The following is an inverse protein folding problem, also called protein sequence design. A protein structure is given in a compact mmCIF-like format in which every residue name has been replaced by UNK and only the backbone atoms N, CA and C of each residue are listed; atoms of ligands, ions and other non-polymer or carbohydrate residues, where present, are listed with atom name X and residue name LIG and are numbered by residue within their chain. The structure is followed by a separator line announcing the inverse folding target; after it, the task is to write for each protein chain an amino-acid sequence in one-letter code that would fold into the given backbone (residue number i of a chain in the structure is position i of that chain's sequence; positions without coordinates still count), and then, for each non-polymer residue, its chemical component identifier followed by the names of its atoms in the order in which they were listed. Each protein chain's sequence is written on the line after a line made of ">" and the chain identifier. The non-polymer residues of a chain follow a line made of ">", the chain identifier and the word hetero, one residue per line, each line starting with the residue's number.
data_IF_795573073573
#
_entry.id   IF_795573073573
#
_cell.length_a   1.000
_cell.length_b   1.000
_cell.length_c   1.000
_cell.angle_alpha   90.00
_cell.angle_beta   90.00
_cell.angle_gamma   90.00
#
_symmetry.space_group_name_H-M   'P 1'
#
loop_
_entity.id
_entity.type
_entity.pdbx_description
1 polymer ?
#
# COMPACT_ATOMS: atom_id res chain seq x y z
N UNK A 1 10.48 20.76 -39.21
CA UNK A 1 9.24 20.62 -39.14
C UNK A 1 9.22 19.75 -38.56
N UNK A 2 7.87 20.73 -37.58
CA UNK A 2 7.13 20.41 -36.69
C UNK A 2 5.36 19.36 -37.17
N UNK A 3 5.87 18.36 -36.95
CA UNK A 3 4.32 17.19 -37.02
C UNK A 3 2.99 18.13 -36.31
N UNK A 4 1.98 19.09 -36.39
CA UNK A 4 1.14 19.20 -35.77
C UNK A 4 0.04 17.81 -35.87
N UNK A 5 0.18 17.12 -35.25
CA UNK A 5 -0.90 15.59 -35.31
C UNK A 5 -2.32 16.60 -35.26
N UNK A 6 -3.61 16.44 -35.90
CA UNK A 6 -4.82 17.30 -35.82
C UNK A 6 -5.18 16.49 -34.56
N UNK A 7 -5.36 17.20 -33.47
CA UNK A 7 -5.95 16.88 -32.33
C UNK A 7 -7.82 16.05 -32.35
N UNK A 8 -7.26 14.70 -32.23
CA UNK A 8 -9.37 14.01 -32.42
C UNK A 8 -9.92 14.60 -32.20
N UNK A 9 -11.06 14.92 -32.86
CA UNK A 9 -11.98 15.63 -31.73
C UNK A 9 -13.08 14.40 -30.84
N UNK A 10 -12.38 14.48 -29.64
CA UNK A 10 -12.58 13.87 -28.65
C UNK A 10 -14.38 13.90 -28.01
N UNK A 11 -15.23 14.77 -28.52
CA UNK A 11 -16.56 15.17 -27.98
C UNK A 11 -17.24 16.32 -29.05
N UNK A 12 -18.05 15.64 -29.45
CA UNK A 12 -19.42 16.61 -29.95
C UNK A 12 -20.04 17.83 -29.11
N UNK A 13 -19.89 17.85 -28.00
CA UNK A 13 -20.89 18.01 -26.66
C UNK A 13 -19.53 18.97 -26.26
N UNK A 14 -20.28 20.42 -26.12
CA UNK A 14 -19.79 21.61 -25.48
C UNK A 14 -19.44 20.67 -24.00
N UNK A 15 -18.04 20.66 -23.67
CA UNK A 15 -17.99 20.23 -21.91
C UNK A 15 -17.87 21.37 -21.53
N UNK A 16 -17.91 21.16 -20.18
CA UNK A 16 -17.92 22.56 -19.70
C UNK A 16 -16.48 21.97 -18.42
N UNK A 17 -15.53 22.97 -17.72
CA UNK A 17 -14.54 22.45 -17.23
C UNK A 17 -14.93 21.51 -16.16
N UNK A 18 -15.86 22.04 -15.76
CA UNK A 18 -16.40 21.16 -14.65
C UNK A 18 -16.34 19.44 -14.88
N UNK A 19 -17.22 19.23 -16.25
CA UNK A 19 -17.29 17.98 -16.78
C UNK A 19 -16.09 17.35 -17.31
N UNK A 20 -15.38 18.37 -17.69
CA UNK A 20 -13.86 17.58 -17.90
C UNK A 20 -13.07 17.11 -16.85
N UNK A 21 -13.08 17.69 -15.84
CA UNK A 21 -12.41 17.47 -14.37
C UNK A 21 -12.99 16.85 -13.52
N UNK A 22 -14.26 16.21 -13.64
CA UNK A 22 -14.82 15.46 -13.15
C UNK A 22 -14.44 14.04 -13.54
N UNK A 23 -14.60 13.94 -15.63
CA UNK A 23 -13.60 12.99 -15.85
C UNK A 23 -12.49 12.53 -15.77
N UNK A 24 -11.87 13.90 -16.00
CA UNK A 24 -9.91 13.67 -15.68
C UNK A 24 -10.13 13.15 -14.11
N UNK A 25 -10.75 13.39 -13.10
CA UNK A 25 -9.86 12.98 -11.50
C UNK A 25 -10.55 11.92 -11.11
N UNK A 26 -12.00 11.48 -12.10
CA UNK A 26 -12.65 10.05 -11.74
C UNK A 26 -11.74 8.92 -11.19
N UNK A 27 -11.73 8.15 -9.92
CA UNK A 27 -11.09 7.45 -9.31
C UNK A 27 -9.78 7.86 -8.62
N UNK A 28 -9.75 9.19 -8.55
CA UNK A 28 -8.08 9.60 -8.18
C UNK A 28 -9.02 9.41 -6.47
N UNK A 29 -7.69 9.59 -5.58
CA UNK A 29 -8.00 10.01 -3.85
C UNK A 29 -8.17 11.50 -3.93
N UNK A 30 -9.76 11.17 -2.80
CA UNK A 30 -10.26 12.55 -2.56
C UNK A 30 -9.69 14.26 -2.75
N UNK A 31 -8.69 14.06 -2.01
CA UNK A 31 -7.53 14.90 -1.47
C UNK A 31 -6.81 15.45 -3.12
N UNK A 32 -6.37 14.17 -3.32
CA UNK A 32 -5.09 14.14 -5.01
C UNK A 32 -6.60 14.89 -6.24
N UNK A 33 -7.83 14.44 -6.20
CA UNK A 33 -8.92 15.28 -6.90
C UNK A 33 -9.14 16.57 -6.42
N UNK A 34 -9.34 17.23 -5.38
CA UNK A 34 -9.30 18.59 -4.83
C UNK A 34 -8.18 19.18 -5.36
N UNK A 35 -7.05 18.54 -4.97
CA UNK A 35 -5.80 19.40 -5.63
C UNK A 35 -5.28 19.55 -7.28
N UNK A 36 -6.16 18.58 -7.95
CA UNK A 36 -5.88 18.39 -9.29
C UNK A 36 -7.36 19.76 -10.29
N UNK A 37 -8.29 19.67 -9.29
CA UNK A 37 -9.32 20.36 -9.85
C UNK A 37 -8.82 21.92 -9.22
N UNK A 38 -8.39 21.96 -8.09
CA UNK A 38 -8.16 23.09 -7.57
C UNK A 38 -6.59 24.43 -8.77
N UNK A 39 -6.03 23.18 -8.92
CA UNK A 39 -4.86 23.81 -9.64
C UNK A 39 -4.98 24.22 -11.29
N UNK A 40 -6.09 22.93 -11.90
CA UNK A 40 -6.61 23.11 -13.07
C UNK A 40 -7.42 24.65 -13.36
N UNK A 41 -8.55 24.63 -12.25
CA UNK A 41 -9.08 25.95 -12.37
C UNK A 41 -9.10 27.05 -11.91
N UNK A 42 -7.47 27.50 -11.27
CA UNK A 42 -6.38 28.33 -11.03
C UNK A 42 -6.01 29.02 -12.79
N UNK A 43 -5.46 27.68 -13.00
CA UNK A 43 -4.71 27.45 -14.50
C UNK A 43 -5.54 28.16 -15.61
N UNK A 44 -7.00 27.79 -15.26
CA UNK A 44 -8.63 28.21 -16.15
C UNK A 44 -8.30 30.07 -16.20
N UNK A 45 -7.93 30.32 -15.18
CA UNK A 45 -8.80 31.61 -14.40
C UNK A 45 -7.35 32.56 -14.73
N UNK A 46 -5.78 32.36 -14.98
CA UNK A 46 -5.21 32.59 -15.32
C UNK A 46 -5.33 33.05 -16.41
N UNK A 47 -5.44 31.77 -17.47
CA UNK A 47 -5.60 31.55 -19.16
C UNK A 47 -6.57 32.49 -19.45
N UNK A 48 -7.96 33.13 -19.29
CA UNK A 48 -9.16 33.94 -19.19
C UNK A 48 -8.59 35.51 -19.15
N UNK A 49 -7.71 35.78 -17.54
CA UNK A 49 -6.96 36.89 -17.27
C UNK A 49 -5.79 36.96 -18.51
N UNK A 50 -5.79 36.01 -19.44
CA UNK A 50 -4.61 36.72 -20.02
C UNK A 50 -5.02 37.06 -21.70
N UNK A 51 -6.67 36.63 -21.64
CA UNK A 51 -7.53 36.73 -22.87
C UNK A 51 -7.87 35.09 -23.45
N UNK A 52 -7.63 34.44 -22.80
CA UNK A 52 -7.91 33.13 -23.34
C UNK A 52 -8.87 32.72 -23.76
N UNK A 53 -9.81 32.12 -24.52
CA UNK A 53 -11.19 31.48 -24.66
C UNK A 53 -11.00 30.24 -24.02
N UNK A 54 -12.15 30.09 -22.80
CA UNK A 54 -12.73 28.72 -22.63
C UNK A 54 -12.23 27.20 -22.97
N UNK A 55 -12.77 27.74 -24.44
CA UNK A 55 -12.81 26.41 -25.75
C UNK A 55 -11.20 26.72 -26.11
N UNK A 56 -10.15 27.50 -25.90
CA UNK A 56 -8.82 27.35 -26.09
C UNK A 56 -7.83 27.14 -24.96
N UNK A 57 -8.42 26.85 -24.01
CA UNK A 57 -7.58 25.89 -22.71
C UNK A 57 -8.20 24.80 -22.65
N UNK A 58 -9.71 24.65 -22.54
CA UNK A 58 -9.99 23.40 -23.15
C UNK A 58 -9.34 22.11 -24.23
N UNK A 59 -9.20 22.96 -25.15
CA UNK A 59 -8.46 22.18 -26.34
C UNK A 59 -7.32 22.10 -25.92
N UNK A 60 -6.52 22.93 -24.90
CA UNK A 60 -5.16 22.47 -24.96
C UNK A 60 -4.99 21.13 -23.64
N UNK A 61 -6.02 21.32 -22.74
CA UNK A 61 -6.19 20.28 -21.98
C UNK A 61 -6.20 18.72 -22.50
N UNK A 62 -7.23 18.82 -23.79
CA UNK A 62 -7.64 17.80 -24.30
C UNK A 62 -8.16 16.44 -24.00
N UNK A 63 -8.46 15.21 -24.16
CA UNK A 63 -8.89 14.37 -23.91
C UNK A 63 -8.93 13.82 -22.42
N UNK A 64 -10.13 14.33 -21.83
CA UNK A 64 -10.63 14.13 -20.37
C UNK A 64 -9.98 12.47 -20.03
N UNK A 65 -10.02 11.64 -20.35
CA UNK A 65 -9.90 10.14 -20.76
C UNK A 65 -8.62 9.65 -20.62
N UNK A 66 -8.06 10.38 -21.36
CA UNK A 66 -6.03 10.60 -22.01
C UNK A 66 -5.41 11.22 -20.81
N UNK A 67 -5.82 12.26 -19.82
CA UNK A 67 -5.79 13.50 -18.62
C UNK A 67 -5.92 12.27 -17.19
N UNK A 68 -6.90 11.79 -17.33
CA UNK A 68 -7.59 10.50 -16.11
C UNK A 68 -6.22 9.60 -16.29
N UNK A 69 -6.22 8.79 -17.20
CA UNK A 69 -4.94 8.14 -17.77
C UNK A 69 -3.58 8.37 -17.19
N UNK A 70 -3.20 9.51 -17.39
CA UNK A 70 -2.41 9.99 -16.88
C UNK A 70 -2.19 10.51 -15.33
N UNK A 71 -3.04 10.88 -15.01
CA UNK A 71 -3.32 11.51 -13.23
C UNK A 71 -3.47 10.35 -12.50
N UNK A 72 -3.80 9.00 -13.20
CA UNK A 72 -3.83 7.50 -12.42
C UNK A 72 -2.46 7.21 -12.16
N UNK A 73 -1.55 7.64 -12.45
CA UNK A 73 -0.55 7.53 -12.72
C UNK A 73 1.12 8.15 -11.71
N UNK A 74 0.49 9.09 -12.38
CA UNK A 74 0.92 10.20 -11.18
C UNK A 74 0.22 9.77 -9.70
N UNK A 75 -0.90 10.59 -9.54
CA UNK A 75 -1.30 10.77 -8.20
C UNK A 75 -1.87 8.85 -7.26
N UNK A 76 -1.96 9.44 -6.05
CA UNK A 76 -3.08 8.25 -5.64
C UNK A 76 -4.59 7.80 -5.76
N UNK A 77 -4.97 6.27 -6.19
CA UNK A 77 -6.18 6.06 -6.01
C UNK A 77 -7.21 5.57 -5.21
N UNK A 78 -8.74 5.62 -5.06
CA UNK A 78 -8.78 5.90 -3.87
C UNK A 78 -9.19 4.59 -2.93
N UNK A 79 -8.27 3.62 -3.57
CA UNK A 79 -8.01 2.53 -2.68
C UNK A 79 -6.65 2.61 -2.57
N UNK A 80 -5.61 3.03 -2.91
CA UNK A 80 -4.03 3.16 -3.09
C UNK A 80 -3.46 3.36 -1.43
N UNK A 81 -4.22 4.74 -1.11
CA UNK A 81 -3.98 5.32 0.22
C UNK A 81 -3.88 4.70 1.07
N UNK A 82 -4.99 3.52 1.37
CA UNK A 82 -5.43 2.39 2.39
C UNK A 82 -4.01 1.06 2.19
N UNK A 83 -3.46 1.26 1.08
CA UNK A 83 -2.17 0.13 1.20
C UNK A 83 -0.93 0.71 1.87
N UNK A 84 -0.85 2.42 2.32
CA UNK A 84 0.59 2.49 2.88
C UNK A 84 -0.30 2.51 4.37
N UNK A 85 0.62 1.30 5.04
CA UNK A 85 -0.01 2.01 6.52
C UNK A 85 0.11 2.70 7.50
N UNK A 86 -0.79 2.71 8.16
CA UNK A 86 -1.31 4.07 9.11
C UNK A 86 -0.15 3.69 10.37
N UNK A 87 0.82 4.75 10.68
CA UNK A 87 1.87 4.57 11.67
C UNK A 87 0.82 4.62 13.31
N UNK A 88 1.34 4.17 14.45
CA UNK A 88 0.88 4.16 15.71
C UNK A 88 1.33 5.24 16.29
N UNK A 89 0.39 5.91 16.96
CA UNK A 89 0.90 6.60 18.17
C UNK A 89 1.75 6.04 19.56
N UNK A 90 2.89 6.84 19.53
CA UNK A 90 3.80 6.21 20.84
C UNK A 90 2.86 5.84 22.25
N UNK A 91 3.06 5.60 22.91
CA UNK A 91 2.38 5.02 24.36
C UNK A 91 1.18 3.66 24.25
N UNK A 92 0.56 3.95 25.01
CA UNK A 92 -0.55 2.75 25.42
C UNK A 92 -1.79 2.75 24.17
N UNK A 93 -2.24 3.95 23.81
CA UNK A 93 -3.31 3.51 22.53
C UNK A 93 -2.63 3.10 21.38
N UNK A 94 -1.54 2.98 21.07
CA UNK A 94 -0.86 3.09 19.86
C UNK A 94 -0.16 1.15 19.98
N UNK A 95 -0.01 0.59 21.67
CA UNK A 95 0.06 -0.52 21.55
C UNK A 95 -1.23 -1.41 21.52
N UNK A 96 -2.17 -0.70 22.22
CA UNK A 96 -3.53 -1.05 22.21
C UNK A 96 -4.21 -1.68 20.61
N UNK A 97 -3.99 -0.59 19.83
CA UNK A 97 -4.35 -0.34 18.57
C UNK A 97 -3.69 -1.44 17.96
N UNK A 98 -2.26 -1.86 17.86
CA UNK A 98 -1.63 -2.84 17.35
C UNK A 98 -2.16 -4.34 17.38
N UNK A 99 -2.10 -4.57 18.62
CA UNK A 99 -3.03 -6.03 19.42
C UNK A 99 -4.30 -5.87 19.34
N UNK A 100 -5.11 -5.24 18.69
CA UNK A 100 -6.57 -4.61 18.50
C UNK A 100 -6.53 -5.66 16.98
N UNK A 101 -5.69 -4.92 15.89
CA UNK A 101 -5.26 -5.13 14.59
C UNK A 101 -5.37 -6.67 14.30
N UNK A 102 -4.35 -7.42 15.42
CA UNK A 102 -4.26 -9.10 14.69
C UNK A 102 -4.56 -9.61 16.25
N UNK A 103 -5.64 -9.37 16.94
CA UNK A 103 -6.42 -9.82 17.74
C UNK A 103 -6.77 -11.32 17.71
N UNK A 104 -7.79 -11.63 16.46
CA UNK A 104 -7.93 -12.75 15.94
C UNK A 104 -6.93 -13.50 15.61
N UNK A 105 -5.93 -13.68 14.86
CA UNK A 105 -4.61 -13.90 14.61
C UNK A 105 -3.81 -14.40 15.96
N UNK A 106 -3.67 -13.63 16.84
CA UNK A 106 -3.17 -13.59 18.18
C UNK A 106 -3.58 -14.61 18.73
N UNK A 107 -5.28 -14.65 18.96
CA UNK A 107 -5.83 -15.40 20.18
C UNK A 107 -6.15 -16.56 19.77
N UNK A 108 -6.36 -16.65 18.20
CA UNK A 108 -6.16 -18.25 17.68
C UNK A 108 -4.86 -18.99 17.74
N UNK A 109 -4.14 -18.34 17.31
CA UNK A 109 -2.46 -18.77 16.98
C UNK A 109 -2.15 -19.45 18.29
N UNK A 110 -2.16 -18.58 19.41
CA UNK A 110 -2.19 -18.77 20.91
C UNK A 110 -2.58 -19.94 21.38
N UNK A 111 -4.01 -20.01 21.34
CA UNK A 111 -5.03 -20.99 21.54
C UNK A 111 -4.35 -22.30 20.77
N UNK A 112 -4.07 -22.51 19.85
CA UNK A 112 -3.86 -24.19 19.36
C UNK A 112 -2.26 -24.33 19.77
N UNK A 113 -1.31 -23.12 19.67
CA UNK A 113 -0.28 -23.35 20.45
C UNK A 113 0.62 -24.04 21.93
N UNK A 114 -0.77 -23.23 22.77
CA UNK A 114 -1.03 -23.50 24.07
C UNK A 114 -1.80 -24.99 24.16
N UNK A 115 -2.56 -25.39 23.49
CA UNK A 115 -3.44 -26.67 23.25
C UNK A 115 -2.16 -27.79 23.03
N UNK A 116 -1.66 -27.71 21.65
CA UNK A 116 -0.35 -27.98 21.32
C UNK A 116 0.76 -28.74 22.43
N UNK A 117 1.08 -27.76 23.37
CA UNK A 117 1.85 -27.22 24.40
C UNK A 117 1.66 -28.36 25.34
N UNK A 118 0.39 -28.50 25.78
CA UNK A 118 -0.31 -28.95 27.26
C UNK A 118 -0.30 -30.81 26.57
N UNK A 119 -0.47 -30.85 25.29
CA UNK A 119 -0.80 -31.96 24.81
C UNK A 119 0.37 -33.15 24.77
N UNK A 120 1.70 -32.08 24.44
CA UNK A 120 3.24 -32.29 24.47
C UNK A 120 3.88 -32.72 25.99
N UNK A 121 3.54 -31.83 26.89
CA UNK A 121 4.07 -31.93 27.83
C UNK A 121 3.14 -33.02 28.77
N UNK A 122 1.97 -33.31 28.42
CA UNK A 122 1.34 -34.77 28.55
C UNK A 122 1.80 -35.78 27.89
N UNK A 123 2.43 -36.10 27.27
CA UNK A 123 2.71 -37.39 26.05
C UNK A 123 4.16 -37.35 25.74
N UNK A 124 5.22 -36.40 26.05
CA UNK A 124 6.59 -36.10 25.32
C UNK A 124 7.49 -35.36 26.15
N UNK A 125 9.01 -35.91 25.72
CA UNK A 125 9.62 -35.12 26.87
C UNK A 125 10.18 -33.62 26.25
N UNK A 126 10.98 -32.52 27.47
CA UNK A 126 10.88 -31.71 27.48
C UNK A 126 11.33 -30.89 26.63
N UNK A 127 12.17 -31.17 25.28
CA UNK A 127 13.15 -30.38 24.17
C UNK A 127 11.30 -29.91 23.55
N UNK A 128 10.71 -30.79 23.25
CA UNK A 128 9.60 -30.33 22.45
C UNK A 128 8.85 -28.80 22.90
N UNK A 129 8.32 -29.32 24.22
CA UNK A 129 7.39 -27.88 24.67
C UNK A 129 8.60 -26.87 24.94
N UNK A 130 9.80 -27.03 25.19
CA UNK A 130 10.24 -25.65 24.95
C UNK A 130 9.96 -25.22 23.71
N UNK A 131 10.45 -25.69 22.72
CA UNK A 131 9.74 -25.20 21.49
C UNK A 131 8.66 -24.65 21.03
N UNK A 132 7.49 -25.30 21.69
CA UNK A 132 6.25 -24.73 21.32
C UNK A 132 5.90 -23.74 22.35
N UNK A 133 7.14 -23.26 23.36
CA UNK A 133 6.69 -21.91 24.59
C UNK A 133 7.84 -20.98 23.74
N UNK A 134 8.95 -21.10 23.41
CA UNK A 134 9.57 -20.20 22.40
C UNK A 134 8.21 -19.73 21.49
N UNK A 135 7.75 -20.72 20.83
CA UNK A 135 6.75 -19.92 19.51
C UNK A 135 5.98 -18.92 20.34
N UNK A 136 5.52 -19.88 20.95
CA UNK A 136 4.14 -18.98 21.80
C UNK A 136 4.83 -18.00 22.27
N UNK A 137 6.20 -17.57 22.93
CA UNK A 137 6.40 -15.69 23.01
C UNK A 137 6.63 -15.29 21.98
N UNK A 138 7.04 -15.79 21.17
CA UNK A 138 7.21 -15.19 19.03
C UNK A 138 5.73 -14.28 19.15
N UNK A 139 4.81 -15.57 19.02
CA UNK A 139 3.95 -14.73 19.03
C UNK A 139 2.70 -13.65 19.43
N UNK A 140 2.98 -13.81 20.96
CA UNK A 140 2.70 -12.76 21.85
C UNK A 140 3.78 -11.59 21.27
N UNK A 141 4.54 -11.73 21.21
CA UNK A 141 5.95 -10.44 21.03
C UNK A 141 5.57 -9.95 19.50
N UNK A 142 5.15 -10.61 18.74
CA UNK A 142 4.81 -9.93 17.43
C UNK A 142 3.84 -8.66 17.08
N UNK A 143 2.50 -8.70 17.93
CA UNK A 143 2.23 -7.44 17.81
C UNK A 143 3.01 -6.16 18.51
N UNK A 144 3.69 -6.55 19.51
CA UNK A 144 4.52 -5.30 20.27
C UNK A 144 5.82 -4.73 19.09
N UNK A 145 6.42 -5.88 18.76
CA UNK A 145 7.82 -5.68 17.46
C UNK A 145 7.19 -4.70 16.68
N UNK A 146 5.39 -5.05 16.00
CA UNK A 146 5.08 -4.31 14.92
C UNK A 146 4.80 -2.55 15.73
N UNK A 147 4.20 -2.78 16.89
CA UNK A 147 3.89 -1.48 17.69
C UNK A 147 5.30 -0.37 17.07
N UNK A 148 6.20 -1.47 18.02
CA UNK A 148 7.56 -0.49 18.16
C UNK A 148 8.28 -0.42 16.71
N UNK A 149 8.13 -0.89 15.62
CA UNK A 149 8.73 -1.08 14.54
C UNK A 149 7.81 0.28 13.59
N UNK A 150 6.32 0.30 13.99
CA UNK A 150 5.40 1.43 13.33
C UNK A 150 5.11 3.14 14.26
N UNK A 151 6.10 2.88 15.86
CA UNK A 151 6.03 3.73 16.32
C UNK A 151 7.25 4.79 16.15
N UNK A 152 7.16 6.14 15.89
CA UNK A 152 8.43 6.73 15.57
C UNK A 152 7.83 7.97 15.30
N UNK A 153 9.52 8.66 14.69
CA UNK A 153 9.02 10.16 14.12
C UNK A 153 8.90 9.65 12.61
N UNK A 154 8.18 10.77 12.02
CA UNK A 154 7.41 10.70 10.70
C UNK A 154 8.80 9.88 9.36
N UNK A 155 7.99 8.29 9.27
CA UNK A 155 9.19 7.48 8.68
C UNK A 155 8.60 7.56 6.83
N UNK A 156 9.30 7.26 6.18
CA UNK A 156 9.12 8.03 4.99
C UNK A 156 8.22 6.28 4.72
N UNK A 157 7.17 6.90 3.18
CA UNK A 157 6.44 5.62 3.02
C UNK A 157 6.74 4.38 2.78
N UNK A 158 8.16 4.65 2.17
CA UNK A 158 8.57 3.14 1.45
C UNK A 158 9.17 2.35 2.68
N UNK A 159 9.81 2.85 3.62
CA UNK A 159 10.13 2.43 5.23
C UNK A 159 8.93 2.04 5.68
N UNK A 160 8.30 2.45 5.85
CA UNK A 160 6.71 1.93 6.74
C UNK A 160 6.15 0.85 6.33
N UNK A 161 6.07 1.27 5.41
CA UNK A 161 5.44 -0.32 3.78
C UNK A 161 6.20 -1.60 4.20
N UNK A 162 7.67 -1.67 4.65
CA UNK A 162 8.78 -2.80 4.40
C UNK A 162 8.40 -2.77 5.81
N UNK A 163 8.62 -2.52 7.09
CA UNK A 163 8.11 -2.73 8.25
C UNK A 163 7.27 -3.10 8.38
N UNK A 164 5.61 -2.70 8.01
CA UNK A 164 4.47 -3.65 8.02
C UNK A 164 4.74 -4.58 8.04
N UNK A 165 5.11 -4.85 6.43
CA UNK A 165 4.82 -6.24 5.84
C UNK A 165 5.71 -7.13 6.68
N UNK A 166 7.07 -6.94 7.25
CA UNK A 166 7.97 -7.90 7.44
C UNK A 166 7.51 -8.22 9.44
N UNK A 167 6.46 -7.41 9.76
CA UNK A 167 6.11 -7.46 10.75
C UNK A 167 3.91 -8.38 10.90
N UNK A 168 3.48 -8.28 9.61
CA UNK A 168 2.54 -9.19 9.82
C UNK A 168 2.84 -10.46 10.11
N UNK A 169 2.25 -11.20 10.69
CA UNK A 169 2.19 -12.93 10.80
C UNK A 169 2.00 -13.72 9.40
N UNK A 170 1.29 -12.95 8.62
CA UNK A 170 1.22 -13.77 7.03
C UNK A 170 2.44 -13.88 6.12
N UNK A 171 3.38 -12.72 6.60
CA UNK A 171 4.75 -12.35 6.48
C UNK A 171 5.68 -13.90 6.07
N UNK A 172 5.36 -13.99 7.57
CA UNK A 172 6.51 -14.97 8.27
C UNK A 172 5.83 -16.31 7.66
N UNK A 173 4.94 -16.66 7.27
CA UNK A 173 4.30 -17.98 7.31
C UNK A 173 4.34 -18.20 5.69
N UNK A 174 4.20 -16.89 4.99
CA UNK A 174 4.80 -17.15 3.31
C UNK A 174 5.88 -17.48 3.27
N UNK A 175 7.16 -16.70 4.35
CA UNK A 175 8.10 -16.70 4.22
C UNK A 175 8.57 -18.53 4.44
N UNK A 176 7.88 -18.98 5.52
CA UNK A 176 8.04 -20.20 5.35
C UNK A 176 7.57 -21.52 4.80
N UNK A 177 6.54 -21.22 4.08
CA UNK A 177 6.05 -22.23 3.28
C UNK A 177 6.90 -21.59 2.03
N UNK A 178 7.71 -20.67 1.51
CA UNK A 178 9.08 -20.51 0.79
C UNK A 178 10.00 -20.97 0.42
N UNK A 179 10.49 -20.77 1.98
CA UNK A 179 11.94 -21.93 2.76
C UNK A 179 11.59 -23.21 2.77
N UNK A 180 10.65 -24.00 2.65
CA UNK A 180 9.84 -25.59 3.03
C UNK A 180 10.00 -25.45 1.22
N UNK A 181 9.33 -25.16 0.44
CA UNK A 181 9.58 -25.09 -0.82
C UNK A 181 10.83 -25.53 -1.54
N UNK A 182 11.63 -24.43 -1.41
CA UNK A 182 13.17 -24.50 -1.72
C UNK A 182 13.58 -25.39 -0.75
N UNK A 183 13.45 -25.11 0.31
CA UNK A 183 14.07 -27.05 0.96
C UNK A 183 14.14 -28.62 0.23
N UNK A 184 12.75 -28.67 -0.01
CA UNK A 184 12.08 -29.89 -0.49
C UNK A 184 12.65 -29.98 -1.72
N UNK A 185 13.14 -28.83 -2.94
CA UNK A 185 13.67 -28.87 -4.09
C UNK A 185 15.34 -29.06 -4.27
N UNK A 186 15.21 -28.65 -3.15
CA UNK A 186 17.11 -28.82 -2.86
C UNK A 186 17.52 -30.28 -2.20
N UNK A 187 16.63 -30.86 -1.30
CA UNK A 187 16.36 -32.17 -0.85
C UNK A 187 15.19 -32.88 -1.03
N UNK A 188 15.06 -33.43 -2.18
CA UNK A 188 13.90 -34.27 -2.42
C UNK A 188 13.75 -35.36 -1.58
N UNK A 189 14.82 -36.07 -0.90
CA UNK A 189 14.79 -37.32 -0.18
C UNK A 189 14.33 -36.82 1.10
N UNK A 190 14.24 -35.71 1.84
CA UNK A 190 13.96 -35.16 2.93
C UNK A 190 12.60 -35.55 3.87
N UNK A 191 11.37 -35.57 2.73
CA UNK A 191 10.33 -36.26 3.65
C UNK A 191 9.64 -34.96 3.65
N UNK A 192 8.22 -35.54 3.77
CA UNK A 192 7.22 -34.02 4.52
C UNK A 192 6.24 -33.69 3.77
N UNK A 193 4.79 -33.36 3.86
CA UNK A 193 4.23 -32.61 3.39
C UNK A 193 4.53 -31.86 2.40
N UNK A 194 3.54 -32.12 1.03
CA UNK A 194 3.88 -31.44 -0.67
C UNK A 194 3.35 -30.21 -0.12
N UNK A 195 3.83 -29.33 -0.57
CA UNK A 195 3.45 -28.03 -1.06
C UNK A 195 2.26 -27.73 -1.97
N UNK A 196 1.18 -27.62 -1.54
CA UNK A 196 -0.23 -27.27 -2.15
C UNK A 196 -0.08 -25.88 -2.89
N UNK A 197 -1.36 -26.18 -3.55
CA UNK A 197 -1.15 -24.99 -4.96
C UNK A 197 -1.94 -23.73 -3.83
N UNK A 198 -3.10 -23.81 -3.24
CA UNK A 198 -3.06 -23.08 -2.45
C UNK A 198 -1.66 -21.95 -1.53
N UNK A 199 -0.87 -23.34 -1.25
CA UNK A 199 0.38 -22.03 -0.41
C UNK A 199 1.05 -20.87 -1.57
N UNK A 200 0.91 -20.90 -3.55
CA UNK A 200 1.42 -20.14 -4.14
C UNK A 200 0.38 -19.41 -4.09
N UNK A 201 -0.97 -19.50 -4.13
CA UNK A 201 -2.18 -18.17 -3.83
C UNK A 201 -1.69 -17.74 -2.62
N UNK A 202 -1.36 -18.08 -1.43
CA UNK A 202 -1.16 -17.25 -0.09
C UNK A 202 -0.26 -15.88 -0.48
N UNK A 203 1.09 -17.24 -1.23
CA UNK A 203 2.48 -16.45 -1.26
C UNK A 203 2.11 -15.29 -2.05
N UNK A 204 1.51 -15.36 -2.99
CA UNK A 204 1.40 -14.28 -4.34
C UNK A 204 0.23 -13.26 -3.74
N UNK A 205 -0.38 -13.69 -3.18
CA UNK A 205 -1.33 -12.70 -2.20
C UNK A 205 -0.40 -11.91 -1.01
N UNK A 206 0.78 -12.32 -0.33
CA UNK A 206 1.06 -11.53 0.16
C UNK A 206 2.17 -11.20 -0.19
N UNK A 207 2.38 -11.29 -1.20
CA UNK A 207 3.78 -10.51 -1.91
C UNK A 207 2.98 -9.37 -3.05
N UNK A 208 2.01 -9.66 -3.53
CA UNK A 208 1.40 -8.60 -4.25
C UNK A 208 0.95 -7.51 -3.16
N UNK A 209 0.60 -7.48 -1.74
CA UNK A 209 0.25 -6.40 -0.74
C UNK A 209 1.75 -5.53 -0.66
N UNK A 210 2.61 -6.47 -0.54
CA UNK A 210 3.63 -5.50 -0.45
C UNK A 210 4.18 -4.71 -1.98
N UNK A 211 3.98 -5.75 -2.78
CA UNK A 211 4.06 -4.51 -4.02
C UNK A 211 3.27 -3.36 -4.16
N UNK A 212 1.90 -3.84 -3.92
CA UNK A 212 0.67 -2.67 -4.15
C UNK A 212 1.31 -1.36 -3.25
N UNK A 213 1.44 -1.97 -1.91
CA UNK A 213 2.01 -0.83 -0.92
C UNK A 213 3.04 0.32 -1.39
N UNK A 214 4.28 -0.70 -2.06
CA UNK A 214 5.67 -0.40 -1.93
C UNK A 214 5.19 0.80 -3.59
N UNK A 215 4.18 0.10 -4.31
CA UNK A 215 3.43 1.75 -5.92
C UNK A 215 2.95 2.57 -4.82
N UNK A 216 2.18 2.36 -3.82
CA UNK A 216 1.58 3.51 -3.48
C UNK A 216 2.44 4.70 -2.36
N UNK A 217 3.23 3.73 -1.80
CA UNK A 217 4.40 4.70 -0.87
C UNK A 217 5.30 5.67 -1.75
N UNK A 218 5.74 5.02 -3.22
CA UNK A 218 7.16 5.68 -4.31
C UNK A 218 5.94 6.75 -4.70
N UNK A 219 4.35 6.69 -5.13
CA UNK A 219 3.84 7.93 -5.53
C UNK A 219 3.48 9.49 -4.61
N UNK A 220 3.52 8.74 -3.37
CA UNK A 220 3.42 10.10 -2.21
C UNK A 220 4.78 10.82 -2.18
N UNK A 221 5.64 9.29 -2.50
CA UNK A 221 7.41 9.83 -1.98
C UNK A 221 7.47 10.99 -3.52
N UNK A 222 6.62 10.74 -4.63
CA UNK A 222 7.30 11.63 -5.70
C UNK A 222 6.83 13.14 -5.91
N UNK A 223 5.12 12.81 -5.23
CA UNK A 223 4.64 13.96 -5.27
C UNK A 223 5.08 14.96 -4.09
N UNK A 224 5.73 14.39 -2.97
CA UNK A 224 6.10 15.27 -1.84
C UNK A 224 7.45 15.90 -2.17
N UNK A 225 7.85 15.49 -3.34
CA UNK A 225 9.76 15.75 -3.95
C UNK A 225 9.74 17.51 -4.98
N UNK A 226 8.12 17.05 -5.41
CA UNK A 226 7.72 18.02 -6.41
C UNK A 226 6.99 19.02 -6.16
N UNK A 227 6.44 19.03 -4.71
CA UNK A 227 5.76 20.36 -3.79
C UNK A 227 6.79 21.27 -3.13
N UNK A 228 7.99 20.37 -2.81
CA UNK A 228 9.41 20.93 -2.08
C UNK A 228 10.00 21.68 -3.20
N UNK A 229 9.96 21.23 -4.69
CA UNK A 229 11.02 22.22 -5.67
C UNK A 229 9.71 23.51 -6.77
N UNK A 230 8.61 23.17 -6.00
CA UNK A 230 7.99 24.47 -6.55
C UNK A 230 7.65 25.13 -5.75
N UNK A 231 8.13 25.26 -4.49
CA UNK A 231 8.43 26.18 -3.32
C UNK A 231 9.44 27.23 -3.48
N UNK A 232 9.28 27.78 -4.60
CA UNK A 232 10.44 28.96 -4.43
C UNK A 232 9.53 29.90 -4.29
N UNK A 233 10.22 30.61 -2.97
CA UNK A 233 9.88 32.04 -2.70
C UNK A 233 9.22 32.92 -2.88
N UNK A 234 8.22 33.59 -3.72
CA UNK A 234 7.99 34.79 -3.91
C UNK A 234 8.00 35.54 -2.85
N UNK A 235 9.30 35.65 -2.84
CA UNK A 235 9.51 37.07 -1.85
C UNK A 235 9.47 38.69 -2.80
#
# INVERSE_FOLDING_TARGET
>A
MSFFLPARPWNREPQTPERWLELATEGLEAGAAEQVRAESLAQLAGAQQAGQSQAEVLGGWGDPNAANARLRRSHLQGGEAARIPAGYARGWPGLRAAYCEHLFFTVMSSLLVLLAFWMTLLREPAPRALWLGVIYVLILLLPLLRWYALSGPAQPPVTRVWRSWLTKPETWLALLMVGRALWQLAFPDAGGPSVQWWHLIFVIYVLSELWLGLKAARKVQAQSGEQVQSGVPHG
#
